data_IF_605532970965
#
_entry.id   IF_605532970965
#
_cell.length_a   1.000
_cell.length_b   1.000
_cell.length_c   1.000
_cell.angle_alpha   90.00
_cell.angle_beta   90.00
_cell.angle_gamma   90.00
#
_symmetry.space_group_name_H-M   'P 1'
#
loop_
_entity.id
_entity.type
_entity.pdbx_description
1 polymer ?
#
# COMPACT_ATOMS: atom_id res chain seq x y z
N UNK A 1 -12.37 0.98 -8.44
CA UNK A 1 -11.62 1.14 -9.25
C UNK A 1 -10.00 1.75 -9.21
N UNK A 2 -9.93 1.37 -7.55
CA UNK A 2 -8.29 2.17 -7.42
C UNK A 2 -7.08 1.87 -8.38
N UNK A 3 -6.86 0.64 -8.61
CA UNK A 3 -5.91 0.37 -9.38
C UNK A 3 -5.62 0.86 -10.80
N UNK A 4 -6.95 1.07 -11.10
CA UNK A 4 -6.92 2.36 -12.52
C UNK A 4 -6.24 3.65 -12.16
N UNK A 5 -7.09 4.51 -11.40
CA UNK A 5 -6.81 5.69 -11.03
C UNK A 5 -5.54 5.77 -10.88
N UNK A 6 -4.94 4.94 -9.60
CA UNK A 6 -3.50 5.08 -9.64
C UNK A 6 -2.69 4.79 -10.19
N UNK A 7 -2.77 4.56 -11.71
CA UNK A 7 -2.05 4.48 -12.74
C UNK A 7 -2.11 5.10 -13.67
N UNK A 8 -3.15 5.82 -13.54
CA UNK A 8 -4.20 6.78 -14.75
C UNK A 8 -3.36 7.96 -13.94
N UNK A 9 -3.21 8.39 -12.85
CA UNK A 9 -2.87 9.88 -12.01
C UNK A 9 -2.42 9.76 -11.24
N UNK A 10 -2.67 9.31 -10.31
CA UNK A 10 -1.74 9.47 -8.87
C UNK A 10 -0.22 8.77 -8.80
N UNK A 11 0.53 7.85 -9.96
CA UNK A 11 1.40 7.76 -10.22
C UNK A 11 2.59 8.83 -10.13
N UNK A 12 1.76 10.01 -11.00
CA UNK A 12 2.90 11.42 -11.33
C UNK A 12 2.90 11.98 -9.69
N UNK A 13 2.07 11.82 -9.14
CA UNK A 13 1.76 12.90 -8.11
C UNK A 13 3.16 12.74 -6.01
N UNK A 14 3.48 13.90 -6.36
CA UNK A 14 5.02 13.75 -5.18
C UNK A 14 4.37 12.73 -3.84
N UNK A 15 3.49 13.24 -3.48
CA UNK A 15 2.51 12.66 -2.54
C UNK A 15 2.79 11.30 -2.58
N UNK A 16 1.72 10.48 -3.84
CA UNK A 16 2.03 9.36 -3.74
C UNK A 16 3.26 8.27 -3.97
N UNK A 17 4.33 9.25 -4.66
CA UNK A 17 5.56 8.70 -4.30
C UNK A 17 6.19 9.01 -3.32
N UNK A 18 5.77 9.99 -1.93
CA UNK A 18 6.12 10.04 -0.44
C UNK A 18 5.79 8.53 -0.23
N UNK A 19 4.59 8.42 0.04
CA UNK A 19 3.87 7.15 0.35
C UNK A 19 4.60 5.80 0.03
N UNK A 20 4.98 5.86 -0.99
CA UNK A 20 5.77 4.26 -1.64
C UNK A 20 6.68 4.09 -1.07
N UNK A 21 7.49 5.63 -0.71
CA UNK A 21 9.18 5.31 -0.15
C UNK A 21 9.20 5.06 1.17
N UNK A 22 7.86 5.49 1.49
CA UNK A 22 7.08 5.32 3.19
C UNK A 22 6.94 3.53 3.25
N UNK A 23 6.06 3.44 2.86
CA UNK A 23 5.43 1.87 2.78
C UNK A 23 6.67 0.71 2.65
N UNK A 24 7.61 1.14 1.65
CA UNK A 24 8.90 0.61 0.94
C UNK A 24 9.54 0.24 2.68
N UNK A 25 10.23 1.57 3.21
CA UNK A 25 10.90 1.57 3.84
C UNK A 25 10.42 0.75 5.65
N UNK A 26 9.44 1.39 6.09
CA UNK A 26 8.21 0.38 7.05
C UNK A 26 8.27 -1.11 6.22
N UNK A 27 8.23 -1.52 4.95
CA UNK A 27 8.03 -2.93 4.47
C UNK A 27 9.59 -3.69 5.41
N UNK A 28 10.96 -2.67 5.30
CA UNK A 28 12.49 -3.07 5.22
C UNK A 28 12.43 -3.40 7.04
N UNK A 29 11.39 -2.05 8.02
CA UNK A 29 11.94 -2.51 9.20
C UNK A 29 10.93 -3.59 10.21
N UNK A 30 9.87 -3.25 8.96
CA UNK A 30 8.67 -4.53 10.05
C UNK A 30 7.92 -5.47 8.82
N UNK A 31 8.88 -6.46 8.22
CA UNK A 31 8.37 -6.71 6.92
C UNK A 31 7.23 -8.00 7.17
N UNK A 32 7.72 -8.04 8.52
CA UNK A 32 6.26 -9.22 8.67
C UNK A 32 4.68 -8.79 9.72
N UNK A 33 5.17 -6.98 9.49
CA UNK A 33 3.45 -5.95 10.17
C UNK A 33 3.37 -5.35 8.47
N UNK A 34 4.45 -4.97 7.67
CA UNK A 34 3.64 -4.45 7.16
C UNK A 34 4.11 -4.36 5.11
N UNK A 35 3.09 -4.94 5.11
CA UNK A 35 3.50 -5.36 3.55
C UNK A 35 2.47 -4.36 2.50
N UNK A 36 3.31 -3.80 1.65
CA UNK A 36 2.40 -2.88 0.35
C UNK A 36 1.90 -3.90 -0.28
N UNK A 37 0.67 -3.02 -0.42
CA UNK A 37 -1.02 -3.34 -1.27
C UNK A 37 -0.56 -4.12 -2.54
N UNK A 38 0.69 -3.75 -2.98
CA UNK A 38 0.74 -4.36 -4.37
C UNK A 38 1.28 -5.99 -3.52
N UNK A 39 2.09 -5.93 -3.35
CA UNK A 39 2.89 -7.83 -2.40
C UNK A 39 1.98 -8.25 -1.95
N UNK A 40 0.64 -7.46 -1.21
CA UNK A 40 -0.50 -8.58 -0.76
C UNK A 40 -0.87 -9.21 -1.89
N UNK A 41 -1.74 -8.02 -2.67
CA UNK A 41 -2.19 -8.61 -3.31
C UNK A 41 -1.49 -9.61 -4.82
N UNK A 42 -0.06 -9.26 -5.23
CA UNK A 42 0.29 -9.85 -6.27
C UNK A 42 1.43 -11.17 -5.68
N UNK A 43 1.58 -11.64 -4.60
CA UNK A 43 2.83 -12.47 -3.84
C UNK A 43 2.02 -12.93 -2.61
N UNK A 44 1.01 -13.18 -2.43
CA UNK A 44 0.55 -13.89 -1.15
C UNK A 44 -1.16 -14.36 -1.53
N UNK A 45 -1.38 -15.08 -1.05
CA UNK A 45 -2.91 -16.26 -0.69
C UNK A 45 -3.90 -15.02 0.17
N UNK A 46 -3.62 -13.95 0.80
CA UNK A 46 -4.67 -13.35 1.31
C UNK A 46 -5.60 -13.13 1.07
N UNK A 47 -7.01 -13.34 1.02
CA UNK A 47 -8.40 -12.80 0.68
C UNK A 47 -8.15 -11.49 0.47
N UNK A 48 -8.85 -11.19 -0.37
CA UNK A 48 -8.70 -9.55 -0.97
C UNK A 48 -9.93 -8.61 0.06
N UNK A 49 -10.70 -9.21 0.46
CA UNK A 49 -11.48 -7.96 2.37
C UNK A 49 -10.64 -7.93 3.48
N UNK A 50 -9.80 -9.05 3.32
CA UNK A 50 -8.15 -8.36 4.55
C UNK A 50 -7.62 -8.37 4.11
N UNK A 51 -7.10 -8.22 2.68
CA UNK A 51 -6.11 -6.87 2.17
C UNK A 51 -6.78 -5.56 2.04
N UNK A 52 -7.77 -5.38 1.73
CA UNK A 52 -8.84 -3.80 2.01
C UNK A 52 -8.82 -3.63 3.49
N UNK A 53 -8.69 -4.53 4.68
CA UNK A 53 -8.71 -4.10 5.59
C UNK A 53 -7.41 -3.68 6.29
N UNK A 54 -6.45 -4.38 5.70
CA UNK A 54 -5.00 -4.40 6.09
C UNK A 54 -4.55 -2.96 5.16
N UNK A 55 -4.99 -2.84 3.95
CA UNK A 55 -4.99 -1.23 3.93
C UNK A 55 -5.87 0.01 4.51
N UNK A 56 -6.61 -0.28 4.86
CA UNK A 56 -7.89 0.94 5.64
C UNK A 56 -6.79 0.85 6.80
N UNK A 57 -6.30 0.21 7.58
CA UNK A 57 -5.16 0.24 8.74
C UNK A 57 -4.18 1.16 8.10
N UNK A 58 -3.22 0.82 7.43
CA UNK A 58 -2.43 1.28 6.97
C UNK A 58 -2.37 2.60 6.58
N UNK A 59 -4.14 3.24 6.26
CA UNK A 59 -4.00 4.33 5.67
C UNK A 59 -4.36 5.39 6.60
N UNK A 60 -4.52 4.78 7.85
CA UNK A 60 -4.58 5.45 9.33
C UNK A 60 -3.35 5.57 10.02
N UNK A 61 -2.65 4.89 10.08
CA UNK A 61 -1.30 5.03 10.55
C UNK A 61 -0.45 5.73 9.87
N UNK A 62 -0.54 5.98 8.20
CA UNK A 62 0.14 6.79 7.43
C UNK A 62 -0.49 7.96 7.11
N UNK A 63 -0.82 8.99 8.29
CA UNK A 63 -1.48 10.49 7.74
C UNK A 63 -0.52 11.32 6.81
N UNK A 64 -1.06 10.98 5.66
CA UNK A 64 -0.50 11.56 4.33
C UNK A 64 -1.88 11.88 3.03
#
# INVERSE_FOLDING_TARGET
MYNYEELKDLVNHRSYKLRKKLDLFLNRIFSNKWLPLYSMVTFTRMPYHEVVKERKRQDKVVIL
#
